data_IF_681817566905
#
_entry.id   IF_681817566905
#
_cell.length_a   1.000
_cell.length_b   1.000
_cell.length_c   1.000
_cell.angle_alpha   90.00
_cell.angle_beta   90.00
_cell.angle_gamma   90.00
#
_symmetry.space_group_name_H-M   'P 1'
#
loop_
_entity.id
_entity.type
_entity.pdbx_description
1 polymer ?
#
# COMPACT_ATOMS: atom_id res chain seq x y z
N UNK A 1 69.19 -22.67 26.05
CA UNK A 1 68.24 -22.77 27.49
C UNK A 1 67.05 -22.70 26.79
N UNK A 2 65.90 -23.45 26.39
CA UNK A 2 64.83 -23.75 26.69
C UNK A 2 63.59 -22.67 26.59
N UNK A 3 62.17 -23.24 26.24
CA UNK A 3 61.36 -22.92 25.35
C UNK A 3 61.18 -21.79 26.46
N UNK A 4 59.90 -20.42 25.84
CA UNK A 4 57.83 -20.73 26.52
C UNK A 4 57.37 -20.35 25.26
N UNK A 5 56.67 -21.05 25.21
CA UNK A 5 55.28 -20.58 24.28
C UNK A 5 54.22 -20.51 25.04
N UNK A 6 53.76 -19.01 24.67
CA UNK A 6 52.65 -18.20 25.72
C UNK A 6 51.31 -17.98 24.61
N UNK A 7 50.39 -18.91 24.88
CA UNK A 7 49.17 -19.27 24.05
C UNK A 7 48.13 -18.06 24.85
N UNK A 8 47.17 -17.57 23.86
CA UNK A 8 45.44 -17.20 24.40
C UNK A 8 45.28 -15.64 25.04
N UNK A 9 44.57 -14.50 24.10
CA UNK A 9 43.77 -14.32 24.38
C UNK A 9 43.03 -13.76 23.27
N UNK A 10 41.61 -14.06 22.95
CA UNK A 10 40.95 -13.70 21.98
C UNK A 10 40.02 -12.58 22.16
N UNK A 11 39.25 -11.56 21.26
CA UNK A 11 37.62 -11.21 21.57
C UNK A 11 37.73 -10.02 20.06
N UNK A 12 37.14 -10.26 19.01
CA UNK A 12 36.10 -9.82 18.88
C UNK A 12 35.49 -8.44 18.61
N UNK A 13 35.62 -7.89 17.22
CA UNK A 13 33.98 -7.05 17.39
C UNK A 13 34.04 -6.88 15.23
N UNK A 14 32.81 -7.61 15.22
CA UNK A 14 32.70 -7.64 13.84
C UNK A 14 32.19 -6.66 12.80
N UNK A 15 32.55 -6.91 11.65
CA UNK A 15 32.12 -5.47 10.93
C UNK A 15 30.84 -5.84 10.51
N UNK A 16 29.77 -5.08 11.53
CA UNK A 16 28.49 -4.48 10.74
C UNK A 16 27.99 -3.42 9.89
N UNK A 17 28.37 -3.83 8.42
CA UNK A 17 27.48 -3.09 7.54
C UNK A 17 27.13 -3.77 6.29
N UNK A 18 25.61 -4.03 6.53
CA UNK A 18 24.67 -4.20 5.01
C UNK A 18 23.35 -4.14 5.84
N UNK A 19 23.02 -2.87 5.52
CA UNK A 19 21.69 -2.41 6.11
C UNK A 19 20.74 -2.87 5.98
N UNK A 20 19.82 -3.30 7.26
CA UNK A 20 18.43 -3.86 7.09
C UNK A 20 17.54 -2.46 5.59
N UNK A 21 17.29 -3.18 5.02
CA UNK A 21 15.68 -3.03 4.39
C UNK A 21 14.77 -2.43 5.55
N UNK A 22 14.97 -1.63 6.28
CA UNK A 22 13.81 -0.86 7.15
C UNK A 22 12.63 -0.22 6.13
N UNK A 23 11.97 -0.81 5.52
CA UNK A 23 10.85 0.00 5.08
C UNK A 23 10.48 0.89 6.12
N UNK A 24 10.92 2.08 5.83
CA UNK A 24 10.57 3.61 6.71
C UNK A 24 8.69 3.60 6.22
N UNK A 25 7.88 3.35 7.42
CA UNK A 25 6.83 3.78 7.67
C UNK A 25 6.77 5.40 7.58
N UNK A 26 6.61 5.77 6.53
CA UNK A 26 5.79 7.03 6.33
C UNK A 26 4.83 7.67 7.27
N UNK A 27 5.38 8.82 7.74
CA UNK A 27 4.63 9.13 9.21
C UNK A 27 3.18 9.79 8.35
N UNK A 28 1.82 9.01 9.24
CA UNK A 28 0.55 9.77 8.92
C UNK A 28 0.68 11.71 8.72
N UNK A 29 0.52 12.14 7.73
CA UNK A 29 0.40 13.64 7.49
C UNK A 29 -0.76 14.47 8.08
N UNK A 30 -0.69 15.59 8.32
CA UNK A 30 -1.63 16.21 9.13
C UNK A 30 -2.99 15.93 8.08
N UNK A 31 -3.04 15.94 6.63
CA UNK A 31 -4.56 15.52 6.03
C UNK A 31 -5.16 14.90 6.00
N UNK A 32 -3.88 13.44 6.22
CA UNK A 32 -4.16 12.45 6.50
C UNK A 32 -5.13 12.06 7.63
N UNK A 33 -4.74 12.84 8.72
CA UNK A 33 -5.53 12.78 10.05
C UNK A 33 -7.23 13.20 10.26
N UNK A 34 -6.97 14.73 9.16
CA UNK A 34 -8.20 15.07 8.88
C UNK A 34 -9.27 14.66 8.19
N UNK A 35 -8.87 13.50 7.43
CA UNK A 35 -9.69 12.77 6.23
C UNK A 35 -9.47 11.60 6.43
N UNK A 36 -9.61 11.08 7.17
CA UNK A 36 -9.63 9.22 7.61
C UNK A 36 -10.52 8.86 6.76
N UNK A 37 -11.47 9.23 6.54
CA UNK A 37 -12.46 8.71 5.26
C UNK A 37 -11.84 8.34 3.83
N UNK A 38 -11.07 9.26 3.54
CA UNK A 38 -10.67 9.43 2.52
C UNK A 38 -9.81 8.71 2.27
N UNK A 39 -8.82 8.80 3.08
CA UNK A 39 -7.73 8.12 3.61
C UNK A 39 -7.80 6.14 3.20
N UNK A 40 -8.94 5.63 4.00
CA UNK A 40 -9.67 4.66 3.79
C UNK A 40 -9.71 4.32 2.81
N UNK A 41 -10.27 4.75 1.86
CA UNK A 41 -10.68 4.69 0.49
C UNK A 41 -9.88 4.56 -0.59
N UNK A 42 -9.03 5.51 -0.61
CA UNK A 42 -7.26 5.66 -0.90
C UNK A 42 -6.41 4.17 -0.58
N UNK A 43 -6.68 3.58 0.43
CA UNK A 43 -6.09 2.59 0.95
C UNK A 43 -6.67 1.20 0.40
N UNK A 44 -8.50 0.85 0.76
CA UNK A 44 -8.57 -0.16 -0.33
C UNK A 44 -8.40 -0.04 -2.06
N UNK A 45 -8.18 1.67 -2.84
CA UNK A 45 -8.09 1.18 -3.69
C UNK A 45 -6.21 0.87 -4.49
N UNK A 46 -5.45 0.85 -3.61
CA UNK A 46 -4.02 0.71 -3.65
C UNK A 46 -4.43 -0.96 -3.10
N UNK A 47 -4.90 -1.62 -2.17
CA UNK A 47 -5.27 -2.84 -2.28
C UNK A 47 -5.43 -3.55 -3.20
N UNK A 48 -6.39 -3.21 -3.67
CA UNK A 48 -7.00 -3.86 -5.10
C UNK A 48 -6.06 -3.56 -6.52
N UNK A 49 -5.42 -2.51 -6.85
CA UNK A 49 -3.92 -2.47 -7.38
C UNK A 49 -3.09 -3.20 -6.97
N UNK A 50 -2.69 -3.35 -5.95
CA UNK A 50 -1.63 -4.40 -5.67
C UNK A 50 -2.17 -5.93 -5.74
N UNK A 51 -3.69 -6.29 -5.40
CA UNK A 51 -4.08 -7.77 -6.37
C UNK A 51 -4.45 -7.70 -7.86
N UNK A 52 -4.69 -6.79 -8.62
CA UNK A 52 -4.51 -7.17 -10.10
C UNK A 52 -3.23 -6.81 -10.34
N UNK A 53 -2.44 -6.39 -9.78
CA UNK A 53 -0.94 -6.63 -10.61
C UNK A 53 -0.64 -7.79 -10.00
N UNK A 54 -0.77 -8.59 -8.36
CA UNK A 54 -0.43 -9.97 -8.27
C UNK A 54 -0.98 -10.98 -9.57
N UNK A 55 -2.62 -10.64 -10.17
CA UNK A 55 -3.17 -12.00 -10.75
C UNK A 55 -2.77 -11.51 -12.11
N UNK A 56 -2.18 -10.06 -12.30
CA UNK A 56 -1.49 -10.17 -13.91
C UNK A 56 -0.20 -11.20 -13.97
N UNK A 57 0.69 -10.95 -12.28
CA UNK A 57 1.84 -11.43 -12.99
C UNK A 57 1.84 -13.40 -12.92
N UNK A 58 1.01 -13.30 -12.31
CA UNK A 58 0.29 -15.13 -11.34
C UNK A 58 -0.33 -15.92 -12.76
N UNK A 59 -0.68 -14.75 -14.08
CA UNK A 59 -1.31 -14.99 -15.34
C UNK A 59 -2.45 -15.66 -15.23
N UNK A 60 -3.08 -14.79 -13.79
CA UNK A 60 -4.97 -15.40 -14.09
C UNK A 60 -5.76 -14.05 -14.56
N UNK A 61 -4.57 -12.98 -14.86
CA UNK A 61 -5.03 -11.89 -15.55
C UNK A 61 -4.78 -11.49 -16.26
N UNK A 62 -5.51 -11.07 -17.63
CA UNK A 62 -4.92 -10.60 -18.97
C UNK A 62 -4.78 -9.02 -18.57
N UNK A 63 -3.62 -7.95 -19.24
CA UNK A 63 -3.38 -7.04 -19.13
C UNK A 63 -4.70 -6.07 -19.63
N UNK A 64 -5.35 -6.81 -20.63
CA UNK A 64 -6.88 -5.85 -20.95
C UNK A 64 -7.98 -5.31 -19.80
N UNK A 65 -8.06 -7.12 -19.01
CA UNK A 65 -8.60 -6.69 -17.63
C UNK A 65 -8.51 -5.78 -16.96
N UNK A 66 -6.94 -5.95 -16.66
CA UNK A 66 -6.19 -5.09 -15.12
C UNK A 66 -6.29 -3.64 -15.51
N UNK A 67 -6.10 -3.58 -16.86
CA UNK A 67 -6.36 -1.80 -17.40
C UNK A 67 -8.07 -1.79 -16.97
N UNK A 68 -9.04 -1.98 -17.36
CA UNK A 68 -10.26 -2.01 -17.21
C UNK A 68 -10.68 -1.40 -15.78
N UNK A 69 -10.29 -2.78 -14.84
CA UNK A 69 -10.57 -2.58 -13.53
C UNK A 69 -9.51 -0.98 -12.64
N UNK A 70 -8.16 -0.86 -13.20
CA UNK A 70 -7.40 -0.11 -12.65
C UNK A 70 -8.08 1.61 -13.33
N UNK A 71 -8.94 1.38 -14.27
CA UNK A 71 -9.81 2.43 -14.59
C UNK A 71 -11.02 2.77 -13.74
N UNK A 72 -11.44 1.97 -13.47
CA UNK A 72 -12.80 1.58 -12.85
C UNK A 72 -12.17 2.22 -10.73
N UNK A 73 -10.97 1.79 -10.47
CA UNK A 73 -10.31 2.69 -9.54
C UNK A 73 -10.48 3.61 -9.34
N UNK A 74 -10.23 4.07 -10.94
CA UNK A 74 -9.61 5.59 -10.98
C UNK A 74 -11.15 6.44 -11.08
N UNK A 75 -11.44 6.25 -11.68
CA UNK A 75 -12.88 6.75 -11.93
C UNK A 75 -13.54 7.03 -10.53
N UNK A 76 -13.68 6.00 -9.39
CA UNK A 76 -13.88 6.16 -8.32
C UNK A 76 -13.42 6.95 -7.51
N UNK A 77 -11.81 7.00 -7.46
CA UNK A 77 -11.27 7.91 -6.80
C UNK A 77 -11.48 9.42 -7.36
N UNK A 78 -11.81 9.69 -8.95
CA UNK A 78 -12.21 10.99 -9.13
C UNK A 78 -13.64 11.74 -8.59
N UNK A 79 -14.59 10.32 -8.67
CA UNK A 79 -15.66 10.72 -8.10
C UNK A 79 -15.70 11.31 -6.54
N UNK A 80 -14.52 10.30 -5.34
CA UNK A 80 -14.66 10.62 -4.44
C UNK A 80 -13.63 12.29 -3.91
N UNK A 81 -13.32 12.41 -5.08
CA UNK A 81 -12.46 13.92 -5.12
C UNK A 81 -13.73 14.96 -5.47
N UNK A 82 -14.60 14.48 -6.28
CA UNK A 82 -15.47 15.83 -6.58
C UNK A 82 -16.72 16.15 -6.01
N UNK A 83 -16.92 14.47 -5.06
CA UNK A 83 -18.08 14.18 -3.70
C UNK A 83 -17.34 15.14 -2.79
N UNK A 84 -15.91 14.89 -2.55
CA UNK A 84 -15.41 15.71 -1.47
C UNK A 84 -15.58 17.04 -1.22
N UNK A 85 -15.12 17.50 -2.52
CA UNK A 85 -15.17 19.13 -3.35
C UNK A 85 -16.59 20.05 -3.12
N UNK A 86 -17.56 19.33 -3.19
CA UNK A 86 -18.74 20.12 -2.70
C UNK A 86 -19.32 20.31 -1.20
N UNK A 87 -18.13 19.10 -0.29
CA UNK A 87 -18.59 18.85 1.29
C UNK A 87 -17.25 19.45 1.95
N UNK A 88 -16.43 20.98 1.42
CA UNK A 88 -15.25 21.16 1.88
C UNK A 88 -14.15 20.23 2.19
N UNK A 89 -13.91 19.43 1.18
CA UNK A 89 -13.02 18.35 1.11
C UNK A 89 -13.33 17.05 2.14
N UNK A 90 -14.58 16.98 2.66
CA UNK A 90 -15.23 16.36 3.19
C UNK A 90 -16.01 15.15 2.29
N UNK A 91 -16.23 13.66 2.79
CA UNK A 91 -17.18 13.02 2.33
C UNK A 91 -18.57 13.03 3.63
N UNK A 92 -19.83 12.82 3.22
CA UNK A 92 -20.80 12.56 3.96
C UNK A 92 -20.68 11.30 3.31
N UNK A 93 -21.61 10.44 4.73
CA UNK A 93 -21.78 9.06 5.07
C UNK A 93 -22.54 8.67 3.58
N UNK A 94 -23.51 9.38 2.99
CA UNK A 94 -23.97 9.38 1.47
C UNK A 94 -23.09 8.73 0.65
N UNK A 95 -22.15 9.50 -0.08
CA UNK A 95 -21.02 9.36 -0.54
C UNK A 95 -20.24 8.49 0.11
N UNK A 96 -19.83 7.87 1.22
CA UNK A 96 -19.04 6.95 1.41
C UNK A 96 -19.66 5.22 1.34
N UNK A 97 -21.27 5.27 1.63
CA UNK A 97 -22.10 4.27 1.15
C UNK A 97 -21.81 4.14 -0.41
N UNK A 98 -21.83 5.45 -1.51
CA UNK A 98 -21.73 5.06 -2.71
C UNK A 98 -20.52 4.58 -3.30
N UNK A 99 -19.00 4.58 -2.99
CA UNK A 99 -17.99 5.13 -3.24
C UNK A 99 -17.86 3.31 -2.73
N UNK A 100 -18.18 3.32 -1.36
CA UNK A 100 -17.88 1.65 -0.75
C UNK A 100 -18.72 0.72 -1.71
N UNK A 101 -19.91 0.66 -2.09
CA UNK A 101 -20.45 -0.27 -3.34
C UNK A 101 -19.91 -0.09 -4.40
N UNK A 102 -19.01 0.81 -5.41
CA UNK A 102 -18.24 0.95 -6.75
C UNK A 102 -17.15 0.04 -6.44
N UNK A 103 -16.36 0.04 -4.97
CA UNK A 103 -15.36 -0.70 -5.07
C UNK A 103 -16.00 -1.78 -4.35
N UNK A 104 -16.83 -2.19 -3.80
CA UNK A 104 -17.32 -3.61 -3.85
C UNK A 104 -17.34 -4.34 -4.55
N UNK A 105 -18.35 -3.50 -6.19
CA UNK A 105 -18.37 -4.05 -7.25
C UNK A 105 -16.75 -4.55 -7.89
N UNK A 106 -16.17 -3.53 -8.08
CA UNK A 106 -14.76 -3.25 -8.88
C UNK A 106 -13.91 -4.58 -8.07
N UNK A 107 -14.19 -4.88 -6.87
CA UNK A 107 -13.01 -5.36 -6.10
C UNK A 107 -13.73 -6.81 -6.35
N UNK A 108 -15.05 -7.38 -6.54
CA UNK A 108 -15.48 -8.69 -7.02
C UNK A 108 -15.27 -9.13 -8.15
N UNK A 109 -14.42 -8.30 -9.15
CA UNK A 109 -14.56 -8.81 -10.51
C UNK A 109 -12.92 -8.63 -10.92
N UNK A 110 -12.11 -8.53 -9.76
CA UNK A 110 -10.46 -8.93 -9.53
C UNK A 110 -10.43 -10.51 -8.62
N UNK A 111 -10.21 -11.25 -9.83
CA UNK A 111 -10.01 -12.94 -9.40
C UNK A 111 -11.12 -13.75 -10.17
N UNK A 112 -11.86 -13.19 -11.06
CA UNK A 112 -12.94 -13.93 -11.91
C UNK A 112 -12.39 -14.30 -13.23
#
# INVERSE_FOLDING_TARGET
>A
MRASIRTTLALLAAVTAAGAFSTQAMAETAWQKHHPVRVHDNQRIAHQNRRITREVKEGEMTHKQAHALRADDHKIRQEERDMASQNGSHLTRADQHALNQQLNENSRDIGK
#
